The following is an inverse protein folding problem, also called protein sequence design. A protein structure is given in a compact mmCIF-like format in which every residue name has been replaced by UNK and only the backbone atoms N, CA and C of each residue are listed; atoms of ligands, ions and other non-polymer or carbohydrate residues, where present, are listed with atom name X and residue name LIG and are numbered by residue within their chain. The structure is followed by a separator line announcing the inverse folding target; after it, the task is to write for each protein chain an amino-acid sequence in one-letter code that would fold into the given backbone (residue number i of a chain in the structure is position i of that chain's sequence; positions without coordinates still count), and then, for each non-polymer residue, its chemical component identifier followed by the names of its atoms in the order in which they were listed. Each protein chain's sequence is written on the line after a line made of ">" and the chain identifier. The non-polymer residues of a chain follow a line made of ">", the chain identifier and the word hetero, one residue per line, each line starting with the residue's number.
data_IF_865118577425
#
_entry.id   IF_865118577425
#
_cell.length_a   1.000
_cell.length_b   1.000
_cell.length_c   1.000
_cell.angle_alpha   90.00
_cell.angle_beta   90.00
_cell.angle_gamma   90.00
#
_symmetry.space_group_name_H-M   'P 1'
#
loop_
_entity.id
_entity.type
_entity.pdbx_description
1 polymer ?
#
# COMPACT_ATOMS: atom_id res chain seq x y z
N UNK A 1 4.79 -14.89 -32.46
CA UNK A 1 6.28 -13.99 -31.93
C UNK A 1 5.36 -12.39 -31.07
N UNK A 2 4.88 -11.76 -31.89
CA UNK A 2 4.60 -10.31 -31.08
C UNK A 2 2.80 -10.76 -30.53
N UNK A 3 2.10 -11.45 -31.27
CA UNK A 3 1.06 -11.54 -30.68
C UNK A 3 1.23 -12.78 -29.41
N UNK A 4 2.17 -13.32 -28.95
CA UNK A 4 2.38 -14.50 -28.00
C UNK A 4 3.03 -13.32 -26.94
N UNK A 5 3.86 -12.34 -27.45
CA UNK A 5 4.85 -11.30 -26.51
C UNK A 5 3.25 -10.34 -25.83
N UNK A 6 2.23 -10.36 -26.58
CA UNK A 6 0.90 -9.25 -25.79
C UNK A 6 0.11 -10.10 -24.67
N UNK A 7 -0.27 -11.55 -25.22
CA UNK A 7 -0.53 -12.25 -24.32
C UNK A 7 0.36 -12.00 -22.79
N UNK A 8 1.22 -12.91 -23.17
CA UNK A 8 2.45 -12.91 -21.95
C UNK A 8 2.62 -11.26 -21.30
N UNK A 9 2.37 -10.41 -22.00
CA UNK A 9 2.20 -8.96 -21.14
C UNK A 9 0.91 -9.18 -20.27
N UNK A 10 -0.14 -8.96 -20.72
CA UNK A 10 -1.37 -8.99 -20.23
C UNK A 10 -1.64 -10.00 -19.57
N UNK A 11 -0.84 -11.25 -19.12
CA UNK A 11 -1.25 -12.63 -17.97
C UNK A 11 -0.20 -11.69 -17.04
N UNK A 12 1.30 -11.14 -17.48
CA UNK A 12 1.94 -10.28 -16.13
C UNK A 12 1.28 -9.07 -15.74
N UNK A 13 0.37 -8.22 -16.64
CA UNK A 13 -0.20 -7.07 -15.72
C UNK A 13 -1.13 -7.63 -14.70
N UNK A 14 -2.43 -8.98 -15.04
CA UNK A 14 -3.01 -9.33 -14.07
C UNK A 14 -2.40 -9.87 -12.66
N UNK A 15 -1.19 -10.65 -12.79
CA UNK A 15 -0.38 -10.77 -11.79
C UNK A 15 0.16 -9.51 -10.54
N UNK A 16 0.76 -8.69 -11.61
CA UNK A 16 0.94 -7.61 -10.75
C UNK A 16 -0.09 -6.38 -10.30
N UNK A 17 -1.10 -6.58 -11.04
CA UNK A 17 -2.53 -6.22 -10.51
C UNK A 17 -3.34 -6.64 -9.22
N UNK A 18 -2.77 -8.24 -8.91
CA UNK A 18 -3.11 -9.03 -7.87
C UNK A 18 -2.04 -8.55 -6.97
N UNK A 19 -0.81 -8.94 -6.95
CA UNK A 19 0.73 -8.63 -6.36
C UNK A 19 0.50 -7.12 -5.79
N UNK A 20 0.07 -5.69 -6.11
CA UNK A 20 -0.80 -4.52 -5.79
C UNK A 20 -1.68 -5.02 -4.69
N UNK A 21 -2.62 -5.41 -4.98
CA UNK A 21 -3.96 -5.02 -4.66
C UNK A 21 -3.60 -5.77 -2.94
N UNK A 22 -2.71 -7.46 -3.34
CA UNK A 22 -2.56 -8.22 -1.78
C UNK A 22 -1.63 -6.69 -1.22
N UNK A 23 -0.68 -5.86 -1.81
CA UNK A 23 0.30 -5.23 -0.93
C UNK A 23 -0.58 -3.64 -0.45
N UNK A 24 -1.64 -3.10 -1.05
CA UNK A 24 -2.45 -2.47 -1.02
C UNK A 24 -3.50 -3.17 0.44
N UNK A 25 -3.70 -4.14 0.27
CA UNK A 25 -4.17 -4.94 1.95
C UNK A 25 -3.57 -4.99 3.38
N UNK A 26 -1.84 -5.08 2.78
CA UNK A 26 -1.12 -5.72 3.15
C UNK A 26 -0.38 -4.14 4.72
N UNK A 27 -1.02 -2.81 3.52
CA UNK A 27 -0.56 -1.52 3.93
C UNK A 27 -1.98 -1.23 4.64
N UNK A 28 -2.90 -1.34 4.45
CA UNK A 28 -4.24 -0.95 5.22
C UNK A 28 -4.30 -1.60 6.25
N UNK A 29 -3.74 -3.00 6.61
CA UNK A 29 -4.33 -3.82 7.73
C UNK A 29 -2.83 -3.07 8.70
N UNK A 30 -1.58 -2.36 8.24
CA UNK A 30 -0.70 -2.57 9.24
C UNK A 30 -0.64 -0.54 9.45
N UNK A 31 -1.38 -0.32 8.86
CA UNK A 31 -1.76 1.02 8.95
C UNK A 31 -2.82 1.50 10.42
N UNK A 32 -3.82 0.51 10.14
CA UNK A 32 -5.24 0.09 10.86
C UNK A 32 -4.50 -0.33 12.63
N UNK A 33 -3.29 -1.68 12.19
CA UNK A 33 -2.51 -1.71 13.61
C UNK A 33 -1.67 -0.74 14.40
N UNK A 34 -1.17 0.42 13.00
CA UNK A 34 -0.11 1.82 14.14
C UNK A 34 -1.54 2.36 14.80
N UNK A 35 -2.43 2.45 14.10
CA UNK A 35 -3.80 3.55 14.37
C UNK A 35 -4.17 3.34 16.12
N UNK A 36 -4.26 1.91 15.77
CA UNK A 36 -4.96 1.01 17.45
C UNK A 36 -3.34 1.11 18.45
N UNK A 37 -2.41 0.73 18.01
CA UNK A 37 -1.61 1.05 19.12
C UNK A 37 -1.22 2.74 19.73
N UNK A 38 -1.43 3.48 18.69
CA UNK A 38 -1.02 5.10 18.54
C UNK A 38 -2.53 5.48 19.74
N UNK A 39 -3.52 5.19 19.14
CA UNK A 39 -4.58 5.62 20.44
C UNK A 39 -4.29 4.57 21.34
N UNK A 40 -4.13 3.10 21.59
CA UNK A 40 -3.94 2.40 23.09
C UNK A 40 -2.86 3.70 24.04
N UNK A 41 -1.47 4.12 23.47
CA UNK A 41 -0.90 4.73 23.86
C UNK A 41 -1.17 6.03 24.69
N UNK A 42 -1.58 6.60 23.85
CA UNK A 42 -2.54 8.05 24.01
C UNK A 42 -2.80 7.77 25.77
N UNK A 43 -4.25 6.73 25.46
CA UNK A 43 -5.23 6.59 26.72
C UNK A 43 -4.47 5.84 27.87
N UNK A 44 -3.22 5.42 27.74
CA UNK A 44 -2.04 4.76 28.56
C UNK A 44 -1.33 6.59 29.18
N UNK A 45 -1.16 7.29 28.78
CA UNK A 45 -1.16 8.67 28.64
C UNK A 45 -2.02 9.66 29.67
N UNK A 46 -3.28 9.43 29.23
CA UNK A 46 -3.93 10.19 29.90
C UNK A 46 -4.25 9.49 31.16
N UNK A 47 -4.23 7.84 31.08
CA UNK A 47 -4.42 7.27 32.67
C UNK A 47 -3.52 7.74 33.65
N UNK A 48 -1.91 8.13 33.07
CA UNK A 48 -0.74 7.76 33.42
C UNK A 48 -1.24 9.70 34.45
N UNK A 49 -1.45 10.48 33.61
CA UNK A 49 -2.30 11.90 34.20
C UNK A 49 -2.72 11.55 35.19
N UNK A 50 -4.30 11.20 34.82
CA UNK A 50 -4.94 10.99 36.50
C UNK A 50 -4.98 10.32 37.45
N UNK A 51 -3.78 9.82 37.43
CA UNK A 51 -3.06 8.94 38.69
C UNK A 51 -1.86 9.89 39.03
N UNK A 52 -1.62 10.89 38.37
CA UNK A 52 -0.40 11.54 38.73
C UNK A 52 -0.46 12.32 40.44
N UNK A 53 0.44 12.14 41.62
CA UNK A 53 0.31 12.39 42.59
C UNK A 53 0.02 14.05 42.45
N UNK A 54 -1.40 14.16 43.06
CA UNK A 54 -1.68 15.75 43.35
C UNK A 54 -1.77 16.04 45.07
N UNK A 55 -0.45 17.08 45.53
CA UNK A 55 -0.51 16.78 46.77
C UNK A 55 -1.94 17.17 47.72
N UNK A 56 -2.15 16.28 48.52
CA UNK A 56 -3.18 16.28 49.10
C UNK A 56 -2.96 16.13 50.77
N UNK A 57 -3.50 16.38 52.08
CA UNK A 57 -3.38 15.82 53.05
C UNK A 57 -3.81 14.49 53.35
N UNK A 58 -4.49 13.62 52.78
CA UNK A 58 -5.37 12.42 53.29
C UNK A 58 -4.46 11.18 53.25
N UNK A 59 -4.90 10.43 54.13
CA UNK A 59 -4.12 9.51 54.60
C UNK A 59 -3.45 8.50 54.05
N UNK A 60 -2.03 8.22 54.81
CA UNK A 60 -1.09 7.45 54.12
C UNK A 60 -1.40 5.87 54.11
N UNK A 61 -2.22 5.64 53.92
CA UNK A 61 -2.85 3.95 53.47
C UNK A 61 -2.98 4.09 51.83
N UNK A 62 -3.48 5.46 51.39
CA UNK A 62 -3.72 5.30 49.75
C UNK A 62 -2.24 5.68 48.75
N UNK A 63 -1.29 6.05 49.71
CA UNK A 63 -0.03 6.13 48.86
C UNK A 63 0.78 4.93 48.17
N UNK A 64 0.50 3.85 49.04
CA UNK A 64 1.20 2.56 48.94
C UNK A 64 0.54 2.01 47.42
N UNK A 65 -0.99 2.07 47.81
CA UNK A 65 -1.36 1.74 46.45
C UNK A 65 -1.43 2.34 45.03
N UNK A 66 -1.67 3.58 45.01
CA UNK A 66 -1.35 4.43 44.38
C UNK A 66 0.52 4.49 43.81
N UNK A 67 1.01 4.21 44.66
CA UNK A 67 2.67 4.00 43.95
C UNK A 67 2.56 2.60 43.33
N UNK A 68 2.05 1.63 43.56
CA UNK A 68 1.89 -0.11 42.86
C UNK A 68 1.21 0.69 41.28
N UNK A 69 0.07 1.27 41.53
CA UNK A 69 -0.72 1.46 40.14
C UNK A 69 0.08 2.35 39.01
N UNK A 70 0.86 3.21 39.82
CA UNK A 70 1.87 3.73 38.87
C UNK A 70 2.63 3.24 38.14
N UNK A 71 3.58 2.27 38.88
CA UNK A 71 4.79 1.74 38.58
C UNK A 71 4.10 0.72 37.53
N UNK A 72 3.22 0.01 37.36
CA UNK A 72 2.34 -0.87 36.14
C UNK A 72 1.90 -0.27 34.89
N UNK A 73 1.57 1.31 35.33
CA UNK A 73 1.45 2.00 34.45
C UNK A 73 2.37 2.35 33.68
N UNK A 74 3.05 2.82 34.12
CA UNK A 74 4.77 3.21 33.86
C UNK A 74 5.43 1.74 33.19
N UNK A 75 4.92 0.52 33.43
CA UNK A 75 5.74 0.05 32.51
C UNK A 75 4.92 -0.75 31.50
N UNK A 76 3.33 -0.82 31.32
CA UNK A 76 2.26 -0.74 30.48
C UNK A 76 2.44 0.42 29.56
N UNK A 77 3.01 1.85 29.64
CA UNK A 77 3.53 2.50 28.76
C UNK A 77 4.73 2.18 28.26
N UNK A 78 5.77 1.87 28.65
CA UNK A 78 6.77 1.30 28.07
C UNK A 78 6.83 0.72 26.93
N UNK A 79 5.60 -0.28 27.50
CA UNK A 79 5.38 -1.61 26.28
C UNK A 79 4.89 -1.05 25.11
N UNK A 80 3.58 -0.33 24.97
CA UNK A 80 2.82 0.05 24.39
C UNK A 80 3.54 1.31 23.88
N UNK A 81 4.75 2.01 24.02
CA UNK A 81 5.35 2.58 23.27
C UNK A 81 6.44 2.03 22.63
N UNK A 82 6.66 0.94 22.85
CA UNK A 82 7.85 0.10 22.19
C UNK A 82 7.01 -0.72 21.28
N UNK A 83 5.33 -1.28 21.56
CA UNK A 83 4.56 -1.73 20.28
C UNK A 83 4.53 -0.98 19.07
N UNK A 84 4.31 0.42 19.65
CA UNK A 84 3.71 1.88 18.59
C UNK A 84 5.11 1.86 17.76
N UNK A 85 6.34 1.87 17.76
CA UNK A 85 7.09 2.28 17.07
C UNK A 85 7.40 0.84 16.53
N UNK A 86 7.25 -0.47 16.75
CA UNK A 86 7.36 -1.32 15.93
C UNK A 86 6.15 -1.20 14.93
N UNK A 87 4.89 -0.95 15.35
CA UNK A 87 3.58 -0.60 14.46
C UNK A 87 4.15 0.24 13.43
N UNK A 88 4.93 1.33 13.80
CA UNK A 88 5.12 2.39 12.72
C UNK A 88 5.27 1.84 11.98
N UNK A 89 7.17 1.44 12.13
CA UNK A 89 8.07 0.96 11.12
C UNK A 89 7.46 -0.13 10.13
N UNK A 90 6.40 -1.10 10.37
CA UNK A 90 5.78 -1.91 9.86
C UNK A 90 4.77 -1.32 8.62
N UNK A 91 4.39 -0.01 9.23
CA UNK A 91 3.57 0.51 8.47
C UNK A 91 3.95 1.15 7.18
N UNK A 92 5.02 1.98 7.78
CA UNK A 92 6.10 2.67 6.88
C UNK A 92 6.82 1.69 6.10
N UNK A 93 7.31 0.05 6.11
CA UNK A 93 7.44 -0.15 5.67
C UNK A 93 6.28 -0.96 4.07
N UNK A 94 5.61 -1.74 4.94
CA UNK A 94 4.20 -2.10 4.20
C UNK A 94 3.70 -0.74 3.12
N UNK A 95 3.72 0.61 3.19
CA UNK A 95 4.10 1.49 2.56
C UNK A 95 5.25 1.47 1.40
N UNK A 96 6.16 1.56 1.47
CA UNK A 96 7.17 1.12 0.58
C UNK A 96 6.86 0.08 -0.55
N UNK A 97 6.70 -0.80 0.18
CA UNK A 97 6.42 -2.56 -0.34
C UNK A 97 5.06 -1.73 -1.39
N UNK A 98 4.10 -1.52 -1.10
CA UNK A 98 2.82 -0.99 -1.79
C UNK A 98 3.71 -0.09 -3.28
N UNK A 99 4.48 0.89 -2.52
CA UNK A 99 5.01 1.85 -3.95
C UNK A 99 5.75 0.66 -4.97
N UNK A 100 6.48 0.45 -4.68
CA UNK A 100 7.28 -0.69 -5.36
C UNK A 100 6.61 -1.21 -5.73
N UNK A 101 5.34 -2.08 -5.57
CA UNK A 101 4.49 -2.80 -6.33
C UNK A 101 3.47 -1.78 -7.31
N UNK A 102 3.18 -0.53 -7.01
CA UNK A 102 2.75 0.51 -7.91
C UNK A 102 3.62 0.74 -9.23
N UNK A 103 4.86 0.43 -9.29
CA UNK A 103 5.80 1.20 -10.20
C UNK A 103 6.28 -0.62 -11.21
N UNK A 104 6.46 -1.68 -10.27
CA UNK A 104 6.07 -2.54 -11.24
C UNK A 104 5.27 -2.69 -11.94
N UNK A 105 3.89 -2.40 -11.98
CA UNK A 105 2.62 -2.58 -12.60
C UNK A 105 2.93 -1.52 -13.41
N UNK A 106 3.28 -0.85 -12.95
CA UNK A 106 3.60 0.59 -14.09
C UNK A 106 4.21 0.67 -15.24
N UNK A 107 5.29 -0.11 -14.86
CA UNK A 107 6.28 -0.50 -15.94
C UNK A 107 5.76 -1.70 -16.84
N UNK A 108 4.90 -2.56 -16.68
CA UNK A 108 4.11 -3.52 -17.25
C UNK A 108 3.72 -2.57 -18.19
N UNK A 109 2.84 -1.71 -17.61
CA UNK A 109 1.43 -0.61 -18.43
C UNK A 109 2.44 -0.27 -19.89
N UNK A 110 3.62 0.26 -19.23
CA UNK A 110 4.45 1.01 -20.29
C UNK A 110 4.81 0.04 -21.36
N UNK A 111 5.66 -1.05 -21.16
CA UNK A 111 5.63 -1.89 -22.04
C UNK A 111 4.51 -2.63 -22.80
N UNK A 112 2.80 -2.80 -22.21
CA UNK A 112 2.23 -2.92 -23.21
C UNK A 112 1.90 -1.74 -24.67
N UNK A 113 1.45 -0.33 -23.52
CA UNK A 113 1.19 1.35 -24.22
C UNK A 113 2.45 1.02 -26.01
N UNK A 114 3.68 0.42 -25.12
CA UNK A 114 4.70 0.48 -26.45
C UNK A 114 4.67 -0.55 -27.38
N UNK A 115 4.27 -1.65 -27.03
CA UNK A 115 3.76 -3.10 -28.11
C UNK A 115 2.21 -2.84 -28.77
N UNK A 116 1.57 -1.58 -27.96
CA UNK A 116 0.07 -1.37 -28.87
C UNK A 116 0.64 -0.32 -30.20
N UNK A 117 1.17 0.81 -29.84
CA UNK A 117 2.13 1.57 -30.91
C UNK A 117 3.20 0.99 -31.69
N UNK A 118 3.77 -0.16 -31.61
CA UNK A 118 4.51 -0.85 -32.51
C UNK A 118 3.12 -1.63 -33.16
N UNK A 119 2.45 -2.21 -32.81
CA UNK A 119 1.31 -3.13 -33.49
C UNK A 119 0.92 -1.84 -34.59
N UNK A 120 0.16 -0.44 -34.17
CA UNK A 120 -0.69 0.17 -35.19
C UNK A 120 0.47 0.82 -36.39
N UNK A 121 2.10 0.75 -35.79
CA UNK A 121 2.90 1.31 -37.05
C UNK A 121 2.75 0.28 -37.86
N UNK A 122 2.79 -1.17 -37.83
CA UNK A 122 2.81 -2.03 -38.43
C UNK A 122 1.88 -2.51 -39.14
N UNK A 123 0.29 -2.04 -38.90
CA UNK A 123 -0.74 -1.77 -39.54
C UNK A 123 -0.49 -0.84 -40.72
N UNK A 124 -0.17 0.30 -40.33
CA UNK A 124 -0.01 1.64 -41.04
C UNK A 124 0.87 1.19 -42.47
N UNK A 125 2.24 0.39 -42.10
CA UNK A 125 3.45 -0.20 -42.80
C UNK A 125 2.38 -1.00 -43.89
N UNK A 126 1.62 -1.68 -43.61
CA UNK A 126 1.22 -2.86 -44.05
C UNK A 126 0.15 -2.31 -44.99
N UNK A 127 -0.75 -1.17 -44.68
CA UNK A 127 -1.73 -0.05 -45.47
C UNK A 127 -1.05 0.27 -46.25
N UNK A 128 0.28 0.54 -46.29
CA UNK A 128 1.07 1.67 -47.19
C UNK A 128 1.82 0.53 -48.28
N UNK A 129 2.01 -0.15 -47.91
CA UNK A 129 2.98 -1.36 -48.50
C UNK A 129 1.54 -2.22 -49.64
N UNK A 130 0.63 -2.42 -49.39
CA UNK A 130 -0.99 -2.84 -49.91
C UNK A 130 -0.85 -2.79 -51.70
N UNK A 131 -1.20 -3.53 -51.90
CA UNK A 131 -1.22 -3.35 -53.68
C UNK A 131 -2.34 -2.52 -54.05
N UNK A 132 -2.33 -1.33 -54.74
CA UNK A 132 -3.63 -0.60 -55.27
C UNK A 132 -4.70 -1.73 -55.77
N UNK A 133 -5.75 -1.45 -55.05
CA UNK A 133 -6.98 -2.00 -55.38
C UNK A 133 -6.99 -2.03 -57.17
N UNK A 134 -7.45 -2.95 -57.75
CA UNK A 134 -7.93 -3.24 -59.43
C UNK A 134 -8.84 -2.17 -59.14
N UNK A 135 -8.99 -1.10 -59.74
CA UNK A 135 -10.40 -0.16 -60.35
C UNK A 135 -11.28 -1.36 -60.66
N UNK A 136 -12.26 -1.42 -60.27
CA UNK A 136 -13.67 -1.88 -60.70
C UNK A 136 -13.97 -0.88 -61.64
N UNK A 137 -13.44 -1.12 -63.14
CA UNK A 137 -14.00 -0.71 -64.40
C UNK A 137 -15.41 -0.79 -64.74
N UNK A 138 -16.61 -0.67 -63.90
CA UNK A 138 -17.74 -1.29 -64.38
C UNK A 138 -18.04 -0.05 -65.36
N UNK A 139 -18.18 -0.61 -66.99
CA UNK A 139 -18.73 0.54 -67.88
C UNK A 139 -19.92 0.81 -67.63
N UNK A 140 -20.14 2.26 -67.77
CA UNK A 140 -21.39 2.55 -67.99
C UNK A 140 -22.69 2.07 -69.07
N UNK A 141 -23.49 1.27 -68.36
CA UNK A 141 -24.58 0.60 -69.05
C UNK A 141 -25.27 1.49 -69.63
#
# INVERSE_FOLDING_TARGET
>A
MAADRAKTLARLHRVRTLQLNLKLADEATARDRFSRESALTTRIAELADAVSPVPSLAAGFSLGAQAHYRERLHHSAAAAGSRMRTAQYQADQASEATKAAKRDQSAVEKLMARADKEAVLKEIRAMEDAPAFRRNRHDPC
#
